data_IF_938659903762
#
_entry.id   IF_938659903762
#
_cell.length_a   1.000
_cell.length_b   1.000
_cell.length_c   1.000
_cell.angle_alpha   90.00
_cell.angle_beta   90.00
_cell.angle_gamma   90.00
#
_symmetry.space_group_name_H-M   'P 1'
#
loop_
_entity.id
_entity.type
_entity.pdbx_description
1 polymer ?
#
# COMPACT_ATOMS: atom_id res chain seq x y z
N UNK A 1 -4.53 5.45 27.96
CA UNK A 1 -3.97 5.32 27.53
C UNK A 1 -4.24 5.18 26.26
N UNK A 2 -3.79 5.55 26.08
CA UNK A 2 -3.84 4.95 24.45
C UNK A 2 -2.87 3.54 24.50
N UNK A 3 -3.36 2.99 23.98
CA UNK A 3 -2.77 1.71 23.53
C UNK A 3 -2.68 1.31 22.51
N UNK A 4 -2.71 2.65 21.89
CA UNK A 4 -2.43 2.12 20.25
C UNK A 4 -1.45 2.13 20.47
N UNK A 5 -0.56 0.57 19.29
CA UNK A 5 0.73 0.96 18.79
C UNK A 5 1.50 2.20 17.97
N UNK A 6 2.25 2.27 18.22
CA UNK A 6 2.93 3.23 16.59
C UNK A 6 2.62 2.29 15.41
N UNK A 7 2.69 3.48 14.45
CA UNK A 7 2.77 2.97 13.46
C UNK A 7 4.01 2.57 12.71
N UNK A 8 3.83 1.30 12.07
CA UNK A 8 5.06 0.43 11.65
C UNK A 8 6.09 1.50 10.57
N UNK A 9 7.34 1.26 10.23
CA UNK A 9 7.88 1.85 9.58
C UNK A 9 8.00 0.95 8.42
N UNK A 10 7.66 1.89 7.18
CA UNK A 10 7.20 0.93 5.98
C UNK A 10 8.52 1.71 4.89
N UNK A 11 9.20 0.82 4.21
CA UNK A 11 9.81 1.75 2.66
C UNK A 11 9.11 2.88 2.18
N UNK A 12 7.90 2.20 1.71
CA UNK A 12 7.33 2.99 0.87
C UNK A 12 5.24 2.47 0.81
N UNK A 13 4.62 3.23 0.89
CA UNK A 13 3.31 2.87 0.13
C UNK A 13 2.92 3.22 -1.26
N UNK A 14 2.70 2.19 -1.85
CA UNK A 14 2.41 2.39 -3.57
C UNK A 14 0.63 2.38 -3.61
N UNK A 15 0.49 3.28 -4.07
CA UNK A 15 -1.46 3.35 -4.09
C UNK A 15 -1.50 3.18 -5.91
N UNK A 16 -2.50 2.48 -5.82
CA UNK A 16 -2.75 2.11 -7.33
C UNK A 16 -4.59 1.99 -7.65
N UNK A 17 -5.28 2.14 -8.79
CA UNK A 17 -6.72 2.37 -8.46
C UNK A 17 -7.02 0.74 -8.94
N UNK A 18 -6.40 -0.13 -10.01
CA UNK A 18 -7.30 -1.64 -10.97
C UNK A 18 -5.95 -2.03 -10.40
N UNK A 19 -6.53 -3.31 -10.44
CA UNK A 19 -5.69 -4.71 -10.48
C UNK A 19 -4.55 -4.46 -11.55
N UNK A 20 -4.85 -4.77 -12.90
CA UNK A 20 -3.63 -4.59 -13.80
C UNK A 20 -2.79 -3.29 -13.57
N UNK A 21 -2.79 -2.51 -12.07
CA UNK A 21 -1.92 -1.88 -11.90
C UNK A 21 -0.79 -2.15 -10.61
N UNK A 22 -1.59 -3.12 -10.11
CA UNK A 22 -1.06 -3.67 -8.95
C UNK A 22 -0.08 -5.36 -9.64
N UNK A 23 -0.53 -5.53 -10.60
CA UNK A 23 -0.69 -6.73 -10.66
C UNK A 23 1.23 -6.91 -11.39
N UNK A 24 2.23 -6.24 -11.82
CA UNK A 24 3.58 -6.01 -11.76
C UNK A 24 4.14 -6.18 -10.23
N UNK A 25 3.76 -5.42 -9.33
CA UNK A 25 4.51 -5.29 -7.52
C UNK A 25 4.45 -7.04 -7.50
N UNK A 26 2.88 -7.59 -7.56
CA UNK A 26 2.48 -8.82 -6.86
C UNK A 26 3.21 -9.40 -7.50
N UNK A 27 4.03 -9.24 -8.77
CA UNK A 27 4.48 -10.76 -9.71
C UNK A 27 6.46 -10.28 -9.37
N UNK A 28 6.27 -9.59 -9.05
CA UNK A 28 7.73 -8.96 -8.72
C UNK A 28 8.36 -9.23 -7.57
N UNK A 29 7.48 -9.27 -6.40
CA UNK A 29 7.93 -9.17 -4.77
C UNK A 29 6.87 -9.80 -4.08
N UNK A 30 7.72 -10.69 -2.90
CA UNK A 30 6.86 -11.79 -2.18
C UNK A 30 6.06 -11.35 -1.28
N UNK A 31 5.22 -11.67 -0.83
CA UNK A 31 4.51 -11.35 0.27
C UNK A 31 5.46 -11.82 1.45
N UNK A 32 5.24 -10.78 2.59
CA UNK A 32 5.42 -11.15 4.11
C UNK A 32 4.63 -11.57 4.68
N UNK A 33 5.40 -12.54 5.15
CA UNK A 33 4.76 -13.68 5.66
C UNK A 33 4.91 -12.97 7.63
N UNK A 34 5.47 -11.99 7.80
CA UNK A 34 5.56 -11.62 9.36
C UNK A 34 5.08 -10.87 8.98
N UNK A 35 4.28 -9.86 8.36
CA UNK A 35 3.56 -8.59 8.67
C UNK A 35 1.82 -9.19 7.87
N UNK A 36 1.17 -8.10 8.28
CA UNK A 36 -0.14 -8.29 7.87
C UNK A 36 -0.59 -7.41 7.28
N UNK A 37 -1.41 -7.34 6.27
CA UNK A 37 -2.05 -6.39 5.01
C UNK A 37 -3.01 -5.64 6.25
N UNK A 38 -2.83 -4.31 5.79
CA UNK A 38 -4.40 -3.48 6.75
C UNK A 38 -5.32 -3.71 5.81
N UNK A 39 -6.66 -3.86 6.42
CA UNK A 39 -7.40 -4.01 6.44
C UNK A 39 -8.50 -2.96 5.94
N UNK A 40 -9.05 -3.28 4.44
CA UNK A 40 -9.64 -2.15 4.09
C UNK A 40 -11.06 -2.41 3.78
N UNK A 41 -11.94 -0.94 3.66
CA UNK A 41 -13.20 -1.41 3.58
C UNK A 41 -13.56 -1.18 1.78
N UNK A 42 -14.96 -1.69 1.56
CA UNK A 42 -15.09 -1.26 0.17
C UNK A 42 -14.61 -1.94 -1.13
N UNK A 43 -13.82 -3.16 -1.32
CA UNK A 43 -13.46 -3.33 -1.89
C UNK A 43 -12.01 -3.18 -2.13
N UNK A 44 -11.85 -2.14 -1.57
CA UNK A 44 -10.17 -1.93 -1.82
C UNK A 44 -9.31 -3.34 -0.80
N UNK A 45 -8.20 -3.18 -1.36
CA UNK A 45 -7.00 -4.23 -1.24
C UNK A 45 -5.52 -3.61 -0.22
N UNK A 46 -4.88 -4.23 0.47
CA UNK A 46 -3.57 -3.75 0.56
C UNK A 46 -2.85 -5.03 0.67
N UNK A 47 -1.46 -5.31 0.36
CA UNK A 47 -0.89 -6.24 0.41
C UNK A 47 0.64 -5.97 1.20
N UNK A 48 1.22 -6.50 2.06
CA UNK A 48 2.61 -6.19 2.62
C UNK A 48 3.58 -7.26 1.81
N UNK A 49 4.84 -6.23 0.55
CA UNK A 49 5.43 -6.89 0.08
C UNK A 49 6.67 -6.95 0.71
N UNK A 50 7.73 -7.85 0.30
CA UNK A 50 8.84 -7.84 1.15
C UNK A 50 9.91 -6.93 -0.74
N UNK A 51 10.31 -5.84 0.14
CA UNK A 51 11.47 -5.03 -1.38
C UNK A 51 13.11 -6.31 -1.21
N UNK A 52 13.19 -6.37 -2.70
CA UNK A 52 14.86 -6.55 -2.47
C UNK A 52 16.11 -6.04 -1.79
N UNK A 53 16.86 -6.78 -1.37
CA UNK A 53 18.05 -5.85 -0.37
C UNK A 53 18.08 -6.76 0.73
N UNK A 54 19.03 -6.22 1.33
CA UNK A 54 19.45 -6.50 2.76
C UNK A 54 18.58 -6.77 3.79
N UNK A 55 17.83 -5.35 3.83
CA UNK A 55 17.28 -5.27 4.51
C UNK A 55 15.77 -5.72 4.85
N UNK A 56 15.61 -6.32 3.70
CA UNK A 56 13.96 -6.89 3.25
C UNK A 56 12.88 -6.06 3.79
N UNK A 57 13.10 -4.39 2.81
CA UNK A 57 12.05 -3.54 4.10
C UNK A 57 10.46 -4.11 3.35
N UNK A 58 9.81 -3.52 3.73
CA UNK A 58 8.01 -3.30 3.58
C UNK A 58 7.93 -2.28 2.74
N UNK A 59 7.11 -3.04 1.90
CA UNK A 59 6.70 -2.05 0.35
C UNK A 59 5.09 -2.16 0.90
N UNK A 60 3.81 -1.55 1.42
CA UNK A 60 3.06 -1.74 1.30
C UNK A 60 2.07 -1.23 -0.10
N UNK A 61 1.69 -2.06 -0.89
CA UNK A 61 0.33 -2.27 -1.59
C UNK A 61 -1.21 -1.61 -1.63
N UNK A 62 -1.75 -1.01 -2.14
CA UNK A 62 -2.80 -0.33 -2.08
C UNK A 62 -3.58 -0.53 -3.12
N UNK A 63 -4.62 -1.11 -3.58
CA UNK A 63 -5.49 -1.57 -4.66
C UNK A 63 -6.33 -0.51 -3.77
N UNK A 64 -7.10 0.69 -4.49
CA UNK A 64 -8.30 1.28 -3.78
C UNK A 64 -9.35 1.35 -4.92
N UNK A 65 -9.33 0.85 -6.24
CA UNK A 65 -10.72 1.00 -6.95
C UNK A 65 -10.25 2.47 -7.32
N UNK A 66 -11.59 2.55 -8.70
CA UNK A 66 -11.32 3.61 -9.38
C UNK A 66 -12.48 4.41 -8.40
N UNK A 67 -11.83 5.80 -8.35
CA UNK A 67 -12.30 7.08 -7.98
C UNK A 67 -11.73 7.76 -6.78
N UNK A 68 -11.90 9.01 -6.96
CA UNK A 68 -10.72 10.15 -5.59
C UNK A 68 -10.99 9.77 -4.35
N UNK A 69 -12.21 9.84 -4.19
CA UNK A 69 -12.76 9.54 -2.89
C UNK A 69 -11.98 8.24 -2.94
N UNK A 70 -12.49 7.15 -3.01
CA UNK A 70 -12.02 5.88 -2.80
C UNK A 70 -10.44 5.61 -2.38
N UNK A 71 -9.82 6.02 -3.64
CA UNK A 71 -8.60 6.44 -3.51
C UNK A 71 -7.92 6.88 -2.27
N UNK A 72 -8.75 8.23 -1.40
CA UNK A 72 -8.16 8.94 -0.63
C UNK A 72 -8.41 8.31 0.66
N UNK A 73 -9.58 7.47 0.53
CA UNK A 73 -10.22 7.23 1.80
C UNK A 73 -9.24 5.51 2.29
N UNK A 74 -8.90 4.90 1.05
CA UNK A 74 -7.98 4.09 1.09
C UNK A 74 -6.60 4.20 2.02
N UNK A 75 -6.15 4.92 0.94
CA UNK A 75 -4.66 5.87 1.64
C UNK A 75 -4.35 6.36 3.13
N UNK A 76 -5.63 7.01 3.21
CA UNK A 76 -6.10 7.31 4.47
C UNK A 76 -5.87 6.34 5.79
N UNK A 77 -6.62 5.37 5.58
CA UNK A 77 -6.61 4.37 6.46
C UNK A 77 -5.23 3.63 6.51
N UNK A 78 -4.34 3.24 5.47
CA UNK A 78 -3.18 2.84 5.05
C UNK A 78 -2.11 3.89 6.22
N UNK A 79 -2.36 4.78 6.18
CA UNK A 79 -1.17 5.75 6.71
C UNK A 79 -1.89 5.86 8.30
N UNK A 80 -2.90 5.50 8.70
CA UNK A 80 -3.06 5.42 10.10
C UNK A 80 -2.32 4.67 10.55
N UNK A 81 -1.87 3.24 9.94
CA UNK A 81 -1.18 2.11 10.95
C UNK A 81 0.17 1.97 10.11
N UNK A 82 0.83 2.85 9.10
CA UNK A 82 2.35 2.93 8.65
C UNK A 82 2.57 3.98 8.78
N UNK A 83 4.21 4.39 9.06
CA UNK A 83 4.53 5.14 8.31
C UNK A 83 6.01 4.86 6.99
N UNK A 84 5.28 5.67 5.98
CA UNK A 84 6.04 5.31 4.68
C UNK A 84 6.97 6.31 5.12
N UNK A 85 8.28 6.05 4.46
CA UNK A 85 9.23 7.19 3.80
C UNK A 85 8.90 7.79 2.34
N UNK A 86 8.11 6.88 1.38
CA UNK A 86 7.76 7.81 0.70
C UNK A 86 6.03 6.83 0.30
N UNK A 87 5.58 7.65 -0.27
CA UNK A 87 4.38 7.28 -0.67
C UNK A 87 4.25 7.52 -2.24
N UNK A 88 4.23 6.98 -3.02
CA UNK A 88 3.52 6.72 -4.56
C UNK A 88 2.54 6.16 -5.31
N UNK A 89 2.17 6.87 -6.06
CA UNK A 89 1.09 6.54 -7.03
C UNK A 89 1.66 6.52 -8.32
N UNK A 90 0.88 4.77 -8.13
CA UNK A 90 1.40 4.26 -9.35
C UNK A 90 0.03 3.46 -10.38
N UNK A 91 0.14 4.41 -11.90
CA UNK A 91 -1.05 4.09 -12.75
C UNK A 91 -0.54 4.06 -14.08
N UNK A 92 -1.55 4.36 -14.85
CA UNK A 92 -0.90 4.47 -16.34
C UNK A 92 -1.79 5.74 -17.05
N UNK A 93 -2.17 6.38 -16.18
CA UNK A 93 -2.65 7.33 -16.90
C UNK A 93 -2.51 8.08 -16.54
N UNK A 94 -2.02 8.95 -17.85
CA UNK A 94 -1.46 9.76 -17.65
C UNK A 94 -1.93 11.11 -17.14
N UNK A 95 -2.79 10.84 -16.40
CA UNK A 95 -3.42 11.60 -16.31
C UNK A 95 -3.35 12.67 -15.67
N UNK A 96 -2.60 12.76 -15.82
CA UNK A 96 -2.86 13.78 -14.84
C UNK A 96 -2.70 14.50 -15.44
N UNK A 97 -2.98 14.42 -15.11
CA UNK A 97 -2.16 15.16 -15.75
C UNK A 97 -2.45 15.59 -15.68
#
# INVERSE_FOLDING_TARGET
>A
MSSASPARRVAAVVSCAMAEEARPFLNALPERADAEPVALLGGARSWSLRLPGDDGRELVLVRSGIGLVAAAGALATVLARVEPDAVVSAGTTGGLG
#
